data_IF_688186051200
#
_entry.id   IF_688186051200
#
_cell.length_a   1.000
_cell.length_b   1.000
_cell.length_c   1.000
_cell.angle_alpha   90.00
_cell.angle_beta   90.00
_cell.angle_gamma   90.00
#
_symmetry.space_group_name_H-M   'P 1'
#
loop_
_entity.id
_entity.type
_entity.pdbx_description
1 polymer ?
#
# COMPACT_ATOMS: atom_id res chain seq x y z
N UNK A 1 -7.11 -36.48 15.89
CA UNK A 1 -6.52 -36.47 14.72
C UNK A 1 -7.54 -35.70 13.68
N UNK A 2 -8.84 -36.60 13.52
CA UNK A 2 -10.04 -36.33 12.59
C UNK A 2 -10.51 -35.09 13.24
N UNK A 3 -10.44 -34.56 14.35
CA UNK A 3 -11.39 -33.27 14.77
C UNK A 3 -10.29 -32.02 14.36
N UNK A 4 -9.04 -32.16 14.34
CA UNK A 4 -8.33 -30.56 14.05
C UNK A 4 -8.12 -30.69 12.68
N UNK A 5 -8.00 -31.59 11.63
CA UNK A 5 -8.80 -30.95 10.25
C UNK A 5 -9.87 -30.20 10.09
N UNK A 6 -11.39 -30.92 10.27
CA UNK A 6 -12.20 -30.43 10.24
C UNK A 6 -12.38 -28.32 10.37
N UNK A 7 -11.33 -28.43 11.69
CA UNK A 7 -11.49 -27.02 12.46
C UNK A 7 -10.92 -26.23 11.47
N UNK A 8 -9.62 -27.00 11.42
CA UNK A 8 -8.75 -25.97 10.21
C UNK A 8 -9.17 -26.08 9.04
N UNK A 9 -10.23 -26.84 7.96
CA UNK A 9 -11.02 -26.49 6.94
C UNK A 9 -11.67 -25.84 6.97
N UNK A 10 -12.80 -25.38 8.04
CA UNK A 10 -13.56 -24.40 8.48
C UNK A 10 -13.24 -23.19 8.86
N UNK A 11 -12.39 -23.04 9.60
CA UNK A 11 -11.54 -21.33 9.32
C UNK A 11 -10.87 -20.63 7.89
N UNK A 12 -10.13 -21.72 7.43
CA UNK A 12 -9.99 -21.54 5.82
C UNK A 12 -11.08 -21.00 5.04
N UNK A 13 -11.88 -21.83 4.80
CA UNK A 13 -13.55 -21.38 4.06
C UNK A 13 -13.83 -20.00 4.86
N UNK A 14 -13.71 -20.31 6.13
CA UNK A 14 -14.62 -18.66 6.81
C UNK A 14 -13.57 -17.60 5.84
N UNK A 15 -12.06 -17.27 6.63
CA UNK A 15 -11.25 -16.60 6.09
C UNK A 15 -11.19 -16.82 4.40
N UNK A 16 -11.34 -17.48 3.16
CA UNK A 16 -11.90 -17.35 1.74
C UNK A 16 -12.89 -16.58 1.26
N UNK A 17 -13.87 -16.59 2.46
CA UNK A 17 -15.57 -16.34 2.12
C UNK A 17 -15.35 -14.56 2.46
N UNK A 18 -14.66 -14.38 3.18
CA UNK A 18 -14.68 -12.93 4.08
C UNK A 18 -13.70 -12.15 3.20
N UNK A 19 -12.32 -12.71 2.22
CA UNK A 19 -11.73 -12.22 1.24
C UNK A 19 -12.39 -11.94 0.13
N UNK A 20 -13.74 -12.80 -0.36
CA UNK A 20 -14.41 -12.49 -1.27
C UNK A 20 -15.07 -11.64 -1.49
N UNK A 21 -15.81 -11.44 0.03
CA UNK A 21 -16.89 -10.09 0.28
C UNK A 21 -15.83 -9.15 0.64
N UNK A 22 -14.82 -8.81 0.99
CA UNK A 22 -13.96 -7.88 0.57
C UNK A 22 -13.74 -7.11 -0.58
N UNK A 23 -13.48 -8.50 -1.39
CA UNK A 23 -12.82 -7.97 -3.08
C UNK A 23 -14.20 -7.48 -3.86
N UNK A 24 -15.41 -8.06 -3.25
CA UNK A 24 -16.66 -7.58 -4.04
C UNK A 24 -17.18 -5.89 -3.38
N UNK A 25 -16.73 -5.36 -2.17
CA UNK A 25 -17.09 -4.10 -1.61
C UNK A 25 -15.73 -3.26 -2.82
N UNK A 26 -14.90 -3.78 -2.65
CA UNK A 26 -13.81 -2.78 -3.98
C UNK A 26 -14.33 -3.03 -5.16
N UNK A 27 -14.81 -3.86 -5.54
CA UNK A 27 -15.38 -3.58 -7.17
C UNK A 27 -16.30 -2.72 -7.40
N UNK A 28 -17.40 -2.69 -5.91
CA UNK A 28 -18.29 -1.89 -6.08
C UNK A 28 -17.65 -0.26 -5.72
N UNK A 29 -16.54 0.20 -5.21
CA UNK A 29 -15.75 1.19 -5.25
C UNK A 29 -15.33 1.40 -6.54
N UNK A 30 -15.00 0.71 -7.53
CA UNK A 30 -14.06 0.87 -8.51
C UNK A 30 -15.51 1.02 -9.55
N UNK A 31 -16.94 0.62 -9.88
CA UNK A 31 -17.94 0.91 -10.65
C UNK A 31 -18.65 2.06 -10.03
N UNK A 32 -17.57 3.13 -8.60
CA UNK A 32 -18.92 4.31 -8.39
C UNK A 32 -19.88 4.02 -7.47
N UNK A 33 -20.37 2.74 -7.49
CA UNK A 33 -21.61 1.98 -6.89
C UNK A 33 -21.39 2.24 -4.55
N UNK A 34 -20.32 2.54 -4.50
CA UNK A 34 -20.11 2.20 -3.37
C UNK A 34 -18.88 3.42 -2.64
N UNK A 35 -19.06 4.47 -1.81
CA UNK A 35 -18.12 5.54 -1.44
C UNK A 35 -18.63 6.25 -0.18
N UNK A 36 -17.40 6.96 0.44
CA UNK A 36 -17.71 7.66 1.70
C UNK A 36 -18.14 7.17 3.31
N UNK A 37 -19.07 7.28 3.85
CA UNK A 37 -19.30 6.77 5.20
C UNK A 37 -19.76 5.52 5.11
N UNK A 38 -20.64 5.33 3.45
CA UNK A 38 -21.03 3.92 3.45
C UNK A 38 -19.96 2.86 3.31
N UNK A 39 -18.92 3.41 2.34
CA UNK A 39 -17.78 2.37 2.02
C UNK A 39 -17.09 2.21 3.88
N UNK A 40 -16.77 2.93 4.68
CA UNK A 40 -16.51 2.68 6.13
C UNK A 40 -17.28 2.08 6.65
N UNK A 41 -19.01 1.81 6.23
CA UNK A 41 -19.77 1.43 7.30
C UNK A 41 -19.51 -0.09 6.65
N UNK A 42 -19.64 -0.16 6.10
CA UNK A 42 -19.33 -1.68 4.82
C UNK A 42 -18.10 -2.46 5.52
N UNK A 43 -16.89 -1.94 5.24
CA UNK A 43 -15.64 -2.18 5.67
C UNK A 43 -15.55 -2.81 7.06
N UNK A 44 -16.15 -1.84 8.10
CA UNK A 44 -16.28 -2.06 9.59
C UNK A 44 -16.86 -3.07 9.96
N UNK A 45 -17.95 -3.17 8.93
CA UNK A 45 -18.86 -4.44 9.38
C UNK A 45 -18.50 -6.12 9.11
N UNK A 46 -17.65 -5.93 8.12
CA UNK A 46 -16.92 -6.79 7.56
C UNK A 46 -15.61 -7.42 8.69
N UNK A 47 -14.98 -5.91 9.02
CA UNK A 47 -13.86 -6.06 9.61
C UNK A 47 -13.99 -6.63 11.24
N UNK A 48 -15.40 -6.35 11.65
CA UNK A 48 -16.12 -7.05 13.14
C UNK A 48 -16.17 -8.47 12.77
N UNK A 49 -16.42 -9.71 11.57
CA UNK A 49 -16.51 -10.78 12.41
C UNK A 49 -15.18 -11.27 12.48
N UNK A 50 -14.15 -10.74 11.95
CA UNK A 50 -12.12 -10.98 12.32
C UNK A 50 -12.08 -10.63 13.96
N UNK A 51 -11.36 -11.76 14.20
CA UNK A 51 -10.38 -10.91 15.67
C UNK A 51 -10.21 -9.21 16.06
N UNK A 52 -10.30 -9.39 17.10
CA UNK A 52 -9.69 -8.07 17.52
C UNK A 52 -8.17 -8.30 17.11
N UNK A 53 -7.85 -7.02 16.79
CA UNK A 53 -6.16 -7.14 16.26
C UNK A 53 -6.12 -7.66 14.46
N UNK A 54 -6.74 -8.09 14.47
CA UNK A 54 -6.90 -9.15 12.74
C UNK A 54 -5.90 -7.74 11.95
N UNK A 55 -4.67 -8.55 11.48
CA UNK A 55 -3.96 -6.96 10.55
C UNK A 55 -4.83 -6.99 9.26
N UNK A 56 -5.43 -8.19 8.54
CA UNK A 56 -6.18 -7.91 7.26
C UNK A 56 -7.16 -6.64 7.47
N UNK A 57 -7.49 -7.19 8.44
CA UNK A 57 -9.37 -6.43 8.82
C UNK A 57 -8.77 -4.60 9.07
N UNK A 58 -7.64 -4.51 10.01
CA UNK A 58 -7.19 -3.36 10.08
C UNK A 58 -6.77 -2.39 8.97
N UNK A 59 -5.93 -3.29 8.15
CA UNK A 59 -5.45 -3.06 6.73
C UNK A 59 -7.17 -2.34 5.74
N UNK A 60 -8.27 -3.21 5.72
CA UNK A 60 -9.13 -2.45 5.23
C UNK A 60 -9.47 -1.52 5.79
N UNK A 61 -10.03 -1.37 7.33
CA UNK A 61 -10.39 -0.40 7.61
C UNK A 61 -9.28 0.61 7.32
N UNK A 62 -8.01 0.85 6.87
CA UNK A 62 -7.63 1.64 6.47
C UNK A 62 -7.76 2.46 5.34
N UNK A 63 -7.74 1.26 4.48
CA UNK A 63 -8.35 1.37 3.17
C UNK A 63 -9.39 1.94 2.88
N UNK A 64 -10.95 1.99 3.52
CA UNK A 64 -11.80 2.41 3.41
C UNK A 64 -11.86 3.66 3.57
N UNK A 65 -10.96 4.35 5.30
CA UNK A 65 -11.10 5.93 5.21
C UNK A 65 -10.01 6.47 4.57
N UNK A 66 -9.22 5.95 4.00
CA UNK A 66 -7.87 6.75 3.29
C UNK A 66 -8.44 7.07 1.90
N UNK A 67 -9.77 6.01 1.16
CA UNK A 67 -10.48 6.46 0.36
C UNK A 67 -11.47 7.24 0.43
N UNK A 68 -12.13 7.53 1.57
CA UNK A 68 -13.31 8.10 1.94
C UNK A 68 -12.63 9.88 2.44
N UNK A 69 -11.37 9.99 2.36
CA UNK A 69 -10.71 11.10 2.60
C UNK A 69 -10.73 11.67 4.82
N UNK A 70 -10.77 10.33 5.28
CA UNK A 70 -10.20 10.54 6.31
C UNK A 70 -9.33 10.10 6.86
N UNK A 71 -7.58 10.83 6.61
CA UNK A 71 -6.65 10.44 6.76
C UNK A 71 -6.12 10.19 8.23
N UNK A 72 -6.67 10.98 9.30
CA UNK A 72 -6.29 11.12 10.56
C UNK A 72 -6.61 9.83 11.39
N UNK A 73 -7.52 9.15 10.30
CA UNK A 73 -8.42 7.75 11.24
C UNK A 73 -7.59 6.70 10.25
N UNK A 74 -7.27 7.21 8.87
CA UNK A 74 -6.70 5.83 8.20
C UNK A 74 -5.19 5.45 8.78
N UNK A 75 -4.41 6.86 8.86
CA UNK A 75 -2.85 6.77 9.44
C UNK A 75 -3.28 5.72 10.62
N UNK A 76 -4.13 5.62 11.43
CA UNK A 76 -4.04 4.61 12.85
C UNK A 76 -4.29 3.21 12.56
N UNK A 77 -4.92 3.41 11.21
CA UNK A 77 -5.16 1.64 11.08
C UNK A 77 -4.15 1.22 10.19
N UNK A 78 -3.56 1.84 9.50
CA UNK A 78 -1.75 1.46 8.72
C UNK A 78 -1.02 1.18 9.78
N UNK A 79 -1.16 2.16 10.75
CA UNK A 79 0.44 1.93 11.43
C UNK A 79 -0.09 0.31 12.38
N UNK A 80 -1.17 0.41 12.97
CA UNK A 80 -1.74 -0.85 13.28
C UNK A 80 -1.69 -2.36 12.66
N UNK A 81 -2.18 -1.78 11.69
CA UNK A 81 -2.16 -3.19 10.55
C UNK A 81 -0.49 -3.31 10.41
N UNK A 82 0.22 -2.67 10.41
CA UNK A 82 1.60 -2.76 9.89
C UNK A 82 2.93 -3.58 11.35
N UNK A 83 1.98 -2.91 12.18
CA UNK A 83 2.96 -3.05 13.52
C UNK A 83 2.59 -4.97 14.07
N UNK A 84 1.53 -5.15 13.50
CA UNK A 84 1.12 -6.74 13.74
C UNK A 84 2.23 -7.64 13.05
N UNK A 85 3.34 -7.12 12.12
CA UNK A 85 3.54 -7.83 11.24
C UNK A 85 3.43 -9.32 10.57
N UNK A 86 1.84 -9.13 10.80
CA UNK A 86 1.14 -10.41 10.08
C UNK A 86 0.81 -10.12 8.97
N UNK A 87 0.93 -9.18 8.02
CA UNK A 87 0.34 -8.82 6.93
C UNK A 87 1.20 -9.80 5.98
N UNK A 88 0.40 -10.34 4.60
CA UNK A 88 1.14 -10.90 3.53
C UNK A 88 2.16 -9.60 2.73
N UNK A 89 3.38 -9.69 2.09
CA UNK A 89 4.16 -9.21 1.76
C UNK A 89 3.63 -7.85 0.19
N UNK A 90 2.14 -8.38 0.06
CA UNK A 90 1.69 -7.56 -1.15
C UNK A 90 0.56 -6.70 0.02
N UNK A 91 0.20 -6.95 0.93
CA UNK A 91 -0.44 -6.26 1.99
C UNK A 91 0.42 -5.62 2.70
N UNK A 92 1.27 -5.68 2.89
CA UNK A 92 2.74 -4.81 3.82
C UNK A 92 2.80 -4.04 3.02
N UNK A 93 3.43 -4.22 1.87
CA UNK A 93 4.09 -3.20 0.81
C UNK A 93 2.73 -2.04 0.36
N UNK A 94 1.37 -2.67 0.07
CA UNK A 94 0.21 -1.44 -0.05
C UNK A 94 0.17 -0.80 1.42
N UNK A 95 0.17 -1.52 2.01
CA UNK A 95 -0.15 -0.65 3.53
C UNK A 95 0.82 0.46 4.21
N UNK A 96 2.49 0.19 3.90
CA UNK A 96 3.34 0.88 3.48
C UNK A 96 3.25 2.52 2.40
N UNK A 97 3.12 2.10 1.39
CA UNK A 97 2.87 2.83 0.61
C UNK A 97 1.52 3.75 1.01
N UNK A 98 0.45 2.98 1.41
CA UNK A 98 -0.75 4.07 1.74
C UNK A 98 -0.01 4.84 2.23
N UNK A 99 -0.21 4.39 3.39
CA UNK A 99 0.55 4.86 4.96
C UNK A 99 0.85 6.01 4.64
N UNK A 100 2.72 6.02 3.49
CA UNK A 100 3.08 7.40 3.44
C UNK A 100 2.55 7.86 2.48
N UNK A 101 1.43 7.79 1.89
CA UNK A 101 0.57 8.95 1.13
C UNK A 101 -0.28 9.44 1.55
N UNK A 102 -0.72 8.95 2.55
CA UNK A 102 -1.81 9.46 3.73
C UNK A 102 -0.41 10.27 4.86
N UNK A 103 0.36 10.03 5.34
CA UNK A 103 1.56 10.70 5.98
C UNK A 103 1.88 12.22 4.84
N UNK A 104 1.96 12.41 3.89
CA UNK A 104 1.96 13.14 2.60
C UNK A 104 0.97 14.10 2.63
N UNK A 105 -0.14 13.80 2.36
CA UNK A 105 -1.59 14.46 2.68
C UNK A 105 -1.68 15.44 4.11
N UNK A 106 -1.15 14.49 5.16
CA UNK A 106 -0.92 15.20 6.74
C UNK A 106 0.10 16.13 6.62
N UNK A 107 0.82 16.37 5.98
CA UNK A 107 2.21 17.38 5.94
C UNK A 107 3.33 16.41 6.91
N UNK A 108 2.97 15.45 7.45
CA UNK A 108 4.31 14.57 7.54
C UNK A 108 5.03 13.87 6.41
N UNK A 109 6.15 14.69 6.05
CA UNK A 109 6.86 14.62 4.47
C UNK A 109 8.09 13.81 4.77
N UNK A 110 8.24 14.16 5.78
CA UNK A 110 9.71 13.58 6.50
C UNK A 110 9.66 12.19 6.46
N UNK A 111 8.30 12.03 7.07
CA UNK A 111 8.16 10.31 7.94
C UNK A 111 7.87 9.93 7.01
N UNK A 112 6.44 10.06 5.81
CA UNK A 112 6.52 9.88 4.14
C UNK A 112 7.64 9.49 3.68
N UNK A 113 8.69 10.06 3.28
CA UNK A 113 9.71 9.75 2.67
C UNK A 113 10.80 8.67 3.27
N UNK A 114 10.90 9.11 4.57
CA UNK A 114 11.22 7.30 5.35
C UNK A 114 11.03 6.28 4.90
N UNK A 115 9.66 6.12 5.08
CA UNK A 115 8.75 4.96 5.29
C UNK A 115 8.74 4.70 3.65
N UNK A 116 9.07 5.37 2.50
CA UNK A 116 9.19 4.82 1.33
C UNK A 116 10.62 4.41 1.20
N UNK A 117 11.45 5.28 1.53
CA UNK A 117 12.62 4.71 1.48
C UNK A 117 13.09 3.29 1.95
N UNK A 118 12.64 3.50 3.23
CA UNK A 118 12.69 1.59 4.03
C UNK A 118 12.08 0.46 3.30
N UNK A 119 10.64 0.85 2.74
CA UNK A 119 10.42 -0.08 1.52
C UNK A 119 10.87 -0.53 0.58
N UNK A 120 11.30 0.50 -0.29
CA UNK A 120 12.38 0.49 -1.28
C UNK A 120 14.19 0.02 -1.43
N UNK A 121 14.29 0.16 -0.05
CA UNK A 121 15.57 -0.62 0.28
C UNK A 121 14.91 -1.96 0.88
N UNK A 122 14.32 -2.63 1.62
CA UNK A 122 13.64 -3.63 1.95
C UNK A 122 13.15 -4.49 0.51
N UNK A 123 13.21 -4.08 -0.72
CA UNK A 123 12.66 -4.43 -2.00
C UNK A 123 13.89 -5.09 -2.41
N UNK A 124 15.36 -4.27 -2.29
CA UNK A 124 16.79 -4.56 -2.77
C UNK A 124 16.93 -5.98 -1.76
N UNK A 125 16.81 -6.05 -0.57
CA UNK A 125 17.37 -7.10 -0.07
C UNK A 125 17.19 -8.45 -1.04
N UNK A 126 17.87 -9.62 -1.16
CA UNK A 126 18.33 -10.09 -1.88
C UNK A 126 16.99 -11.40 -0.93
N UNK A 127 16.16 -12.43 -2.27
CA UNK A 127 15.13 -12.78 -1.78
C UNK A 127 13.40 -11.94 -1.07
N UNK A 128 13.88 -10.69 -1.09
CA UNK A 128 12.54 -10.06 -0.51
C UNK A 128 11.85 -10.17 -1.63
N UNK A 129 10.46 -10.28 -1.85
CA UNK A 129 9.60 -9.76 -2.84
C UNK A 129 9.81 -8.36 -3.02
N UNK A 130 9.44 -7.99 -4.36
CA UNK A 130 9.41 -6.76 -5.00
C UNK A 130 7.77 -6.29 -5.42
N UNK A 131 6.49 -6.05 -4.20
CA UNK A 131 5.50 -6.33 -5.12
C UNK A 131 5.31 -4.78 -4.98
N UNK A 132 4.84 -3.83 -5.64
CA UNK A 132 4.59 -2.15 -6.06
C UNK A 132 5.61 -1.67 -5.88
N UNK A 133 6.69 -2.26 -6.50
CA UNK A 133 8.04 -1.10 -6.15
C UNK A 133 8.16 -0.22 -7.33
N UNK A 134 6.88 0.04 -8.45
CA UNK A 134 7.00 1.24 -9.15
C UNK A 134 6.00 2.37 -8.75
N UNK A 135 4.84 1.69 -7.87
CA UNK A 135 4.13 2.60 -7.37
C UNK A 135 4.74 3.04 -6.21
N UNK A 136 5.69 2.38 -5.57
CA UNK A 136 6.63 3.29 -4.11
C UNK A 136 7.37 4.51 -4.73
N UNK A 137 8.28 3.82 -5.86
CA UNK A 137 8.71 5.57 -6.05
C UNK A 137 7.57 6.66 -6.55
N UNK A 138 6.89 5.80 -7.42
CA UNK A 138 5.77 7.03 -7.77
C UNK A 138 5.37 8.01 -6.80
N UNK A 139 4.61 7.05 -5.62
CA UNK A 139 4.67 7.78 -3.99
C UNK A 139 5.71 8.75 -3.33
N UNK A 140 6.92 8.33 -3.83
CA UNK A 140 7.98 9.08 -2.93
C UNK A 140 8.13 10.25 -4.29
N UNK A 141 8.28 9.97 -5.09
CA UNK A 141 7.99 11.09 -6.02
C UNK A 141 7.16 12.27 -5.70
N UNK A 142 6.04 11.93 -5.57
CA UNK A 142 4.72 12.73 -4.54
C UNK A 142 5.39 13.62 -3.51
N UNK A 143 6.16 12.92 -3.17
CA UNK A 143 6.32 13.06 -1.79
C UNK A 143 7.48 14.28 -1.71
N UNK A 144 8.71 13.86 -2.72
CA UNK A 144 9.35 14.74 -3.06
C UNK A 144 9.05 16.21 -3.99
N UNK A 145 8.13 16.41 -4.82
CA UNK A 145 7.20 17.41 -5.26
C UNK A 145 6.70 18.51 -3.64
N UNK A 146 6.11 17.46 -3.26
CA UNK A 146 5.57 18.28 -1.92
C UNK A 146 6.60 19.24 -0.56
N UNK A 147 8.17 18.29 -1.04
CA UNK A 147 8.83 19.02 -0.54
C UNK A 147 9.71 19.86 -1.05
N UNK A 148 9.32 20.09 -2.34
CA UNK A 148 9.63 21.07 -3.45
C UNK A 148 11.01 20.71 -4.04
N UNK A 149 11.24 19.25 -4.04
CA UNK A 149 12.87 18.70 -5.00
C UNK A 149 12.15 18.51 -6.16
N UNK A 150 11.72 18.95 -7.11
CA UNK A 150 11.23 18.23 -8.22
C UNK A 150 12.19 17.63 -9.42
N UNK A 151 13.20 17.87 -9.10
CA UNK A 151 14.52 17.24 -10.12
C UNK A 151 14.84 15.91 -9.65
N UNK A 152 14.84 15.49 -7.95
CA UNK A 152 14.85 14.94 -7.23
C UNK A 152 13.60 13.08 -7.95
N UNK A 153 12.15 14.07 -8.01
CA UNK A 153 10.84 13.42 -7.78
C UNK A 153 10.94 13.32 -9.74
N UNK A 154 11.03 14.15 -10.52
CA UNK A 154 11.33 13.69 -11.67
C UNK A 154 11.98 12.06 -12.05
N UNK A 155 13.16 12.40 -11.68
CA UNK A 155 14.04 11.61 -11.74
C UNK A 155 13.48 9.87 -11.32
N UNK A 156 12.50 10.00 -9.98
CA UNK A 156 12.17 8.87 -9.64
C UNK A 156 10.99 8.53 -10.57
N UNK A 157 9.75 9.06 -10.85
CA UNK A 157 8.90 8.81 -12.36
C UNK A 157 8.95 8.46 -12.96
N UNK A 158 10.66 9.00 -13.91
CA UNK A 158 11.27 8.55 -15.34
C UNK A 158 11.86 7.15 -15.20
N UNK A 159 12.62 7.06 -13.74
CA UNK A 159 13.17 5.50 -13.86
C UNK A 159 11.90 4.36 -13.91
N UNK A 160 10.94 4.83 -12.93
CA UNK A 160 9.70 3.92 -13.11
C UNK A 160 8.85 3.82 -14.22
N UNK A 161 8.92 4.71 -15.19
CA UNK A 161 8.44 4.95 -16.33
C UNK A 161 9.25 4.25 -17.49
N UNK A 162 10.92 4.08 -17.37
CA UNK A 162 11.68 3.97 -18.51
C UNK A 162 11.92 2.10 -19.07
N UNK A 163 11.12 1.23 -18.18
CA UNK A 163 11.30 0.29 -18.37
C UNK A 163 9.72 -0.15 -19.27
N UNK A 164 8.96 0.90 -19.47
CA UNK A 164 8.13 0.65 -20.15
C UNK A 164 7.66 1.14 -21.83
N UNK A 165 8.83 1.73 -21.73
CA UNK A 165 9.40 2.83 -22.65
C UNK A 165 9.13 1.51 -24.29
N UNK A 166 8.77 1.66 -25.03
CA UNK A 166 9.06 0.96 -26.41
C UNK A 166 10.50 1.70 -27.32
N UNK A 167 10.79 2.74 -26.81
CA UNK A 167 11.72 3.65 -27.48
C UNK A 167 12.63 4.06 -26.35
N UNK A 168 14.31 4.82 -26.46
CA UNK A 168 14.27 5.35 -25.56
C UNK A 168 14.66 4.69 -24.14
N UNK A 169 14.14 3.85 -24.02
CA UNK A 169 14.24 3.25 -22.75
C UNK A 169 15.77 3.51 -21.87
N UNK A 170 16.38 2.92 -22.33
CA UNK A 170 17.96 3.27 -21.70
C UNK A 170 18.62 4.63 -21.48
N UNK A 171 18.39 5.37 -22.42
CA UNK A 171 18.47 7.25 -22.59
C UNK A 171 17.83 7.56 -21.54
N UNK A 172 16.29 7.53 -21.57
CA UNK A 172 15.30 7.91 -20.68
C UNK A 172 15.44 7.24 -18.71
N UNK A 173 16.44 6.02 -18.53
CA UNK A 173 16.78 6.06 -17.16
C UNK A 173 17.99 6.53 -17.00
N UNK A 174 19.02 6.53 -17.91
CA UNK A 174 20.15 7.20 -17.76
C UNK A 174 19.99 8.34 -16.91
N UNK A 175 19.20 9.23 -17.76
CA UNK A 175 19.04 10.40 -17.58
C UNK A 175 18.58 10.87 -16.31
N UNK A 176 17.49 9.66 -16.11
CA UNK A 176 16.85 9.72 -15.04
C UNK A 176 17.44 9.34 -13.70
N UNK A 177 18.66 8.60 -13.82
CA UNK A 177 19.32 8.16 -12.60
C UNK A 177 20.65 9.38 -12.45
N UNK A 178 20.68 10.57 -13.42
CA UNK A 178 21.64 11.67 -13.17
C UNK A 178 20.79 13.10 -12.29
N UNK A 179 19.43 12.67 -12.24
CA UNK A 179 18.54 13.45 -11.04
C UNK A 179 18.52 13.08 -9.99
N UNK A 180 18.24 11.73 -9.28
CA UNK A 180 18.39 11.37 -8.10
C UNK A 180 19.66 11.26 -7.65
N UNK A 181 20.18 11.38 -6.09
CA UNK A 181 20.90 11.04 -5.21
C UNK A 181 21.03 9.19 -5.02
N UNK A 182 20.12 8.88 -4.91
CA UNK A 182 19.70 7.21 -4.78
C UNK A 182 19.30 6.55 -5.97
N UNK A 183 18.98 5.02 -6.24
CA UNK A 183 18.24 4.76 -7.41
C UNK A 183 17.81 3.00 -6.68
N UNK A 184 17.37 2.73 -6.64
CA UNK A 184 16.27 1.09 -6.81
C UNK A 184 16.10 0.36 -7.62
N UNK A 185 16.81 0.07 -8.06
CA UNK A 185 17.05 -0.91 -9.23
C UNK A 185 17.28 -1.70 -9.38
#
# INVERSE_FOLDING_TARGET
>A
MQRDHDVASDVSAAANDWEARIAAVWASVQSQSLSGEALVATVDALADERAPGDAPAMFERACARDTAGIEDAAEGYYRAALATGQLDAYRSSRASIQLASTLRILGQLDESEQLLIAELDRHLQPGNPRPLHDEARAVLALTYVAQGRAKEAAGLALSALAPRLSRYNRSVAGNAADLVEKTWD
#
